data_IF_190115884053
#
_entry.id   IF_190115884053
#
_cell.length_a   1.000
_cell.length_b   1.000
_cell.length_c   1.000
_cell.angle_alpha   90.00
_cell.angle_beta   90.00
_cell.angle_gamma   90.00
#
_symmetry.space_group_name_H-M   'P 1'
#
loop_
_entity.id
_entity.type
_entity.pdbx_description
1 polymer ?
#
# COMPACT_ATOMS: atom_id res chain seq x y z
N UNK A 1 26.98 45.18 -14.85
CA UNK A 1 25.96 44.89 -15.85
C UNK A 1 26.64 44.05 -17.25
N UNK A 2 25.93 42.88 -16.92
CA UNK A 2 25.27 41.77 -18.56
C UNK A 2 25.08 40.85 -17.83
N UNK A 3 23.64 40.23 -18.11
CA UNK A 3 23.40 39.00 -18.42
C UNK A 3 23.11 38.48 -19.51
N UNK A 4 23.49 37.13 -19.65
CA UNK A 4 23.58 36.01 -20.52
C UNK A 4 22.48 34.92 -20.37
N UNK A 5 20.99 35.08 -20.98
CA UNK A 5 20.01 33.88 -20.86
C UNK A 5 19.86 33.43 -22.21
N UNK A 6 20.21 32.14 -22.24
CA UNK A 6 19.70 31.14 -23.11
C UNK A 6 18.49 30.70 -22.92
N UNK A 7 17.61 31.25 -24.16
CA UNK A 7 16.07 30.27 -24.11
C UNK A 7 16.22 29.41 -25.14
N UNK A 8 15.82 28.19 -24.37
CA UNK A 8 14.93 27.01 -24.92
C UNK A 8 13.57 27.24 -24.85
N UNK A 9 13.26 27.11 -26.43
CA UNK A 9 11.57 26.82 -27.53
C UNK A 9 11.17 25.91 -26.26
N UNK A 10 9.93 26.61 -25.95
CA UNK A 10 8.46 25.57 -25.35
C UNK A 10 7.78 25.18 -26.91
N UNK A 11 7.95 24.21 -27.52
CA UNK A 11 6.85 24.03 -28.25
C UNK A 11 5.56 23.21 -27.75
N UNK A 12 4.36 23.74 -27.63
CA UNK A 12 2.95 23.68 -27.69
C UNK A 12 2.85 22.56 -28.80
N UNK A 13 1.92 21.63 -27.95
CA UNK A 13 1.05 20.20 -28.79
C UNK A 13 0.11 20.27 -27.94
N UNK A 14 -0.63 20.98 -28.75
CA UNK A 14 -1.84 21.15 -28.55
C UNK A 14 -3.09 19.91 -28.90
N UNK A 15 -3.86 19.53 -27.96
CA UNK A 15 -4.76 18.11 -28.20
C UNK A 15 -5.39 17.89 -29.53
N UNK A 16 -5.50 16.39 -29.85
CA UNK A 16 -6.41 15.94 -31.00
C UNK A 16 -6.98 14.42 -30.34
N UNK A 17 -7.98 14.63 -29.71
CA UNK A 17 -8.57 13.64 -29.14
C UNK A 17 -9.13 12.56 -30.59
N UNK A 18 -8.82 11.66 -30.64
CA UNK A 18 -8.93 10.63 -31.42
C UNK A 18 -9.81 9.70 -31.16
N UNK A 19 -11.39 9.36 -31.53
CA UNK A 19 -12.40 8.35 -31.13
C UNK A 19 -11.41 7.09 -31.98
N UNK A 20 -11.31 6.06 -30.91
CA UNK A 20 -10.36 4.99 -31.66
C UNK A 20 -11.88 3.64 -31.70
N UNK A 21 -11.94 2.80 -32.84
CA UNK A 21 -12.95 1.98 -32.97
C UNK A 21 -12.77 0.69 -32.16
N UNK A 22 -13.58 0.26 -31.58
CA UNK A 22 -13.64 -0.70 -31.18
C UNK A 22 -13.43 -2.20 -31.83
N UNK A 23 -12.19 -2.70 -32.35
CA UNK A 23 -12.66 -4.18 -33.42
C UNK A 23 -12.41 -5.07 -32.30
N UNK A 24 -13.93 -5.95 -32.38
CA UNK A 24 -14.03 -6.98 -31.87
C UNK A 24 -13.19 -8.49 -32.51
N UNK A 25 -12.20 -9.12 -31.45
CA UNK A 25 -11.77 -10.26 -32.15
C UNK A 25 -12.98 -11.45 -31.78
N UNK A 26 -12.84 -11.97 -32.57
CA UNK A 26 -14.23 -13.29 -32.32
C UNK A 26 -13.51 -14.10 -31.59
N UNK A 27 -13.88 -14.67 -30.74
CA UNK A 27 -13.41 -15.57 -29.52
C UNK A 27 -14.30 -17.04 -30.24
N UNK A 28 -13.72 -18.10 -29.84
CA UNK A 28 -14.30 -19.35 -30.29
C UNK A 28 -15.28 -19.55 -29.82
N UNK A 29 -16.61 -20.20 -30.21
CA UNK A 29 -17.72 -20.59 -29.95
C UNK A 29 -18.20 -21.25 -29.06
N UNK A 30 -18.40 -21.08 -28.13
CA UNK A 30 -18.95 -21.79 -27.06
C UNK A 30 -20.28 -22.64 -26.92
N UNK A 31 -20.35 -23.47 -27.35
CA UNK A 31 -21.94 -24.47 -27.64
C UNK A 31 -21.94 -24.41 -26.14
N UNK A 32 -24.06 -24.26 -26.63
CA UNK A 32 -24.44 -23.97 -25.67
C UNK A 32 -24.93 -25.49 -24.37
N UNK A 33 -24.62 -25.13 -23.68
CA UNK A 33 -24.90 -26.67 -22.50
C UNK A 33 -26.28 -26.88 -22.64
N UNK A 34 -26.32 -28.45 -23.37
CA UNK A 34 -27.31 -29.43 -23.41
C UNK A 34 -27.16 -30.18 -21.95
N UNK A 35 -28.75 -29.86 -20.94
CA UNK A 35 -28.78 -30.28 -19.74
C UNK A 35 -28.30 -31.46 -19.23
N UNK A 36 -27.83 -31.67 -18.39
CA UNK A 36 -27.46 -33.22 -17.52
C UNK A 36 -26.66 -32.44 -16.68
N UNK A 37 -27.99 -32.05 -15.65
CA UNK A 37 -26.88 -31.68 -13.80
C UNK A 37 -26.39 -33.04 -13.46
N UNK A 38 -25.46 -33.15 -12.78
CA UNK A 38 -24.70 -34.29 -11.56
C UNK A 38 -26.25 -33.55 -10.27
N UNK A 39 -26.68 -34.04 -10.29
CA UNK A 39 -27.83 -33.71 -8.67
C UNK A 39 -26.52 -34.36 -7.77
N UNK A 40 -25.79 -33.83 -7.16
CA UNK A 40 -24.63 -33.86 -6.51
C UNK A 40 -23.97 -32.37 -5.44
N UNK A 41 -24.80 -31.84 -5.04
CA UNK A 41 -24.36 -30.95 -4.31
C UNK A 41 -23.77 -31.12 -3.41
N UNK A 42 -23.28 -31.78 -3.07
CA UNK A 42 -22.40 -31.74 -1.45
C UNK A 42 -21.99 -30.61 -0.92
N UNK A 43 -22.23 -30.18 0.54
CA UNK A 43 -21.68 -29.29 1.42
C UNK A 43 -20.25 -28.90 0.47
N UNK A 44 -20.35 -27.60 0.58
CA UNK A 44 -18.23 -27.74 0.20
C UNK A 44 -18.16 -27.71 1.44
N UNK A 45 -16.95 -28.66 1.68
CA UNK A 45 -16.69 -28.52 2.69
C UNK A 45 -14.89 -27.89 2.77
N UNK A 46 -14.97 -26.99 3.43
CA UNK A 46 -14.32 -25.51 3.97
C UNK A 46 -13.31 -26.58 5.03
N UNK A 47 -12.34 -27.14 4.32
CA UNK A 47 -11.09 -28.23 4.95
C UNK A 47 -10.39 -26.93 5.66
N UNK A 48 -10.16 -26.88 6.72
CA UNK A 48 -9.72 -25.23 7.56
C UNK A 48 -7.96 -26.17 7.64
N UNK A 49 -7.31 -25.23 7.01
CA UNK A 49 -5.53 -25.57 7.33
C UNK A 49 -5.26 -26.63 8.59
N UNK A 50 -4.48 -27.62 8.15
CA UNK A 50 -4.13 -28.27 9.36
C UNK A 50 -3.29 -27.55 10.20
N UNK A 51 -2.61 -28.10 11.29
CA UNK A 51 -1.81 -27.66 12.36
C UNK A 51 -0.43 -27.14 11.97
N UNK A 52 -0.08 -27.71 10.52
CA UNK A 52 1.30 -27.95 9.80
C UNK A 52 1.07 -26.23 9.35
N UNK A 53 0.13 -25.26 9.17
CA UNK A 53 0.12 -24.06 8.29
C UNK A 53 1.60 -23.81 8.31
N UNK A 54 1.88 -23.75 6.57
CA UNK A 54 3.28 -22.98 6.18
C UNK A 54 3.00 -21.25 6.83
N UNK A 55 3.97 -20.94 7.34
CA UNK A 55 3.37 -19.18 7.08
C UNK A 55 3.47 -18.79 5.70
N UNK A 56 2.32 -18.15 5.92
CA UNK A 56 1.66 -17.59 4.73
C UNK A 56 2.20 -16.97 3.36
N UNK A 57 3.68 -16.67 3.90
CA UNK A 57 4.50 -15.63 3.38
C UNK A 57 5.79 -16.29 3.22
N UNK A 58 5.88 -17.22 2.36
CA UNK A 58 7.46 -18.10 2.41
C UNK A 58 8.32 -17.47 1.58
N UNK A 59 8.18 -16.67 0.80
CA UNK A 59 9.04 -15.86 -0.33
C UNK A 59 8.83 -16.69 -1.26
N UNK A 60 8.35 -17.93 -1.73
CA UNK A 60 8.48 -18.75 -2.70
C UNK A 60 7.59 -18.20 -4.01
N UNK A 61 8.60 -18.23 -5.27
CA UNK A 61 7.44 -17.40 -6.29
C UNK A 61 6.58 -18.89 -6.93
N UNK A 62 7.19 -19.93 -6.36
CA UNK A 62 6.30 -21.61 -7.18
C UNK A 62 4.60 -21.68 -6.14
N UNK A 63 4.75 -20.86 -4.95
CA UNK A 63 3.49 -20.86 -4.12
C UNK A 63 2.81 -19.64 -4.36
N UNK A 64 1.47 -19.53 -3.75
CA UNK A 64 0.43 -18.33 -3.90
C UNK A 64 0.35 -18.04 -2.29
N UNK A 65 1.19 -16.61 -1.95
CA UNK A 65 0.87 -16.05 -0.42
C UNK A 65 -0.41 -15.29 -0.40
N UNK A 66 -0.68 -15.60 1.24
CA UNK A 66 -1.60 -14.87 1.60
C UNK A 66 -1.61 -14.23 2.95
N UNK A 67 -2.44 -12.94 2.63
CA UNK A 67 -2.03 -11.92 4.25
C UNK A 67 -3.73 -12.33 4.27
N UNK A 68 -3.70 -12.78 5.49
CA UNK A 68 -4.83 -13.04 6.14
C UNK A 68 -5.49 -12.24 7.31
N UNK A 69 -4.79 -11.08 7.77
CA UNK A 69 -5.10 -10.02 8.36
C UNK A 69 -6.53 -9.57 7.95
N UNK A 70 -7.53 -9.63 9.06
CA UNK A 70 -8.63 -9.18 9.51
C UNK A 70 -8.66 -7.63 9.34
N UNK A 71 -7.80 -7.59 10.26
CA UNK A 71 -7.72 -5.77 10.58
C UNK A 71 -6.69 -5.35 9.45
N UNK A 72 -6.96 -3.86 8.93
CA UNK A 72 -6.55 -3.42 7.81
C UNK A 72 -5.47 -2.84 8.53
N UNK A 73 -5.16 -2.32 9.47
CA UNK A 73 -4.28 -1.76 10.14
C UNK A 73 -2.90 -2.80 10.30
N UNK A 74 -3.13 -4.18 10.60
CA UNK A 74 -2.10 -5.56 10.68
C UNK A 74 -1.52 -5.77 8.98
N UNK A 75 -2.63 -5.98 8.46
CA UNK A 75 -2.42 -6.08 6.81
C UNK A 75 -1.41 -4.86 6.87
N UNK A 76 -1.41 -3.75 6.61
CA UNK A 76 -0.76 -2.85 6.45
C UNK A 76 0.60 -3.03 6.52
N UNK A 77 0.81 -3.03 8.21
CA UNK A 77 2.08 -3.84 8.70
C UNK A 77 2.66 -4.85 8.19
N UNK A 78 2.27 -5.90 7.86
CA UNK A 78 2.66 -7.20 7.62
C UNK A 78 3.40 -7.06 6.12
N UNK A 79 2.25 -6.38 5.45
CA UNK A 79 2.94 -5.87 3.81
C UNK A 79 4.04 -4.39 3.87
N UNK A 80 4.71 -3.76 4.95
CA UNK A 80 5.59 -2.89 5.02
C UNK A 80 6.40 -4.21 5.25
N UNK A 81 6.45 -5.15 6.19
CA UNK A 81 7.56 -5.62 6.69
C UNK A 81 8.14 -6.64 5.85
N UNK A 82 7.08 -6.90 4.19
CA UNK A 82 7.20 -7.82 3.26
C UNK A 82 8.37 -7.01 2.14
N UNK A 83 7.63 -5.79 1.61
CA UNK A 83 8.53 -4.99 1.43
C UNK A 83 9.31 -4.82 1.96
N UNK A 84 9.86 -4.06 3.15
CA UNK A 84 10.90 -3.62 3.60
C UNK A 84 11.27 -4.52 4.64
N UNK A 85 11.55 -6.27 4.38
CA UNK A 85 11.95 -6.93 5.17
C UNK A 85 13.75 -6.83 5.91
N UNK A 86 14.78 -6.04 4.32
CA UNK A 86 15.87 -5.22 4.97
C UNK A 86 16.18 -4.26 6.30
N UNK A 87 14.39 -3.58 6.52
CA UNK A 87 14.68 -2.21 7.23
C UNK A 87 15.18 -2.68 8.56
N UNK A 88 16.35 -2.56 9.05
CA UNK A 88 17.59 -2.04 10.21
C UNK A 88 18.13 -2.98 9.92
N UNK A 89 18.28 -3.48 9.09
CA UNK A 89 19.70 -4.77 8.61
C UNK A 89 20.94 -3.85 8.07
N UNK A 90 22.01 -3.61 8.19
CA UNK A 90 23.72 -3.07 8.06
C UNK A 90 22.61 -1.54 7.82
N UNK A 91 22.14 -1.32 8.70
CA UNK A 91 22.08 0.68 9.06
C UNK A 91 21.05 0.97 7.64
N UNK A 92 20.13 -0.04 6.65
CA UNK A 92 19.04 -0.12 5.76
C UNK A 92 17.92 0.60 6.06
N UNK A 93 17.34 1.70 6.07
CA UNK A 93 16.06 2.30 6.83
C UNK A 93 15.22 2.69 5.81
N UNK A 94 13.96 3.03 5.72
CA UNK A 94 12.83 3.19 4.49
C UNK A 94 13.43 5.07 4.69
N UNK A 95 13.34 5.78 3.40
CA UNK A 95 13.21 6.69 3.35
C UNK A 95 12.70 7.55 3.90
N UNK A 96 11.26 7.12 4.28
CA UNK A 96 10.40 7.99 4.65
C UNK A 96 8.64 6.98 5.22
N UNK A 97 7.84 7.80 6.04
CA UNK A 97 6.94 6.78 6.19
C UNK A 97 5.18 7.23 5.99
N UNK A 98 4.53 6.73 5.49
CA UNK A 98 3.06 7.36 4.85
C UNK A 98 2.31 6.58 6.17
N UNK A 99 1.49 8.31 6.12
CA UNK A 99 0.55 7.47 7.33
C UNK A 99 -0.60 8.08 7.63
N UNK A 100 -1.72 7.30 7.15
CA UNK A 100 -3.21 8.02 6.95
C UNK A 100 -4.17 7.26 8.03
N UNK A 101 -5.38 7.33 7.03
CA UNK A 101 -6.63 6.58 7.98
C UNK A 101 -7.40 5.85 6.62
N UNK A 102 -7.44 4.50 7.21
CA UNK A 102 -8.30 3.19 6.73
C UNK A 102 -9.71 3.92 6.41
N UNK A 103 -10.33 4.51 7.12
CA UNK A 103 -12.11 4.71 7.52
C UNK A 103 -11.97 6.15 6.59
N UNK A 104 -10.98 7.03 6.38
CA UNK A 104 -11.35 7.92 5.07
C UNK A 104 -10.08 7.73 4.13
N UNK A 105 -10.98 7.30 3.36
CA UNK A 105 -9.92 6.37 2.38
C UNK A 105 -9.06 7.61 0.90
N UNK A 106 -10.30 9.13 0.99
CA UNK A 106 -9.65 9.34 -0.06
C UNK A 106 -8.17 10.42 0.23
N UNK A 107 -7.62 10.65 1.72
CA UNK A 107 -6.75 11.24 1.65
C UNK A 107 -5.30 9.80 1.54
N UNK A 108 -6.14 8.90 2.39
CA UNK A 108 -5.12 7.82 1.98
C UNK A 108 -4.67 7.28 0.48
N UNK A 109 -5.85 7.37 -0.03
CA UNK A 109 -5.43 7.10 -1.75
C UNK A 109 -4.58 8.36 -2.40
N UNK A 110 -4.48 9.51 -2.08
CA UNK A 110 -3.61 10.94 -2.64
C UNK A 110 -2.40 10.18 -2.46
N UNK A 111 -2.04 9.83 -1.46
CA UNK A 111 -0.55 9.61 -0.76
C UNK A 111 0.07 7.81 -1.54
N UNK A 112 -0.67 7.44 -2.26
CA UNK A 112 -0.05 6.22 -2.74
C UNK A 112 1.04 6.15 -3.60
N UNK A 113 1.07 7.58 -4.32
CA UNK A 113 2.18 8.41 -5.25
C UNK A 113 3.69 8.14 -4.08
N UNK A 114 3.21 8.05 -2.76
CA UNK A 114 4.47 8.41 -2.04
C UNK A 114 5.04 7.68 -1.58
N UNK A 115 4.45 5.87 -1.58
CA UNK A 115 4.79 4.73 -1.73
C UNK A 115 6.13 4.16 -1.91
N UNK A 116 6.47 4.53 -2.91
CA UNK A 116 7.50 4.15 -3.63
C UNK A 116 8.93 3.96 -2.72
N UNK A 117 9.25 4.89 -1.97
CA UNK A 117 10.64 4.45 -1.47
C UNK A 117 9.89 4.10 0.21
N UNK A 118 8.83 4.07 1.03
CA UNK A 118 8.44 4.16 1.96
C UNK A 118 7.09 3.48 2.63
N UNK A 119 6.52 2.91 2.98
CA UNK A 119 5.05 2.06 3.05
C UNK A 119 3.89 3.45 3.39
N UNK A 120 2.67 2.45 3.12
CA UNK A 120 1.44 3.15 3.95
C UNK A 120 1.21 2.60 5.11
N UNK A 121 1.44 2.97 6.24
CA UNK A 121 0.63 2.38 7.32
C UNK A 121 -0.48 3.23 7.75
N UNK A 122 -1.18 2.50 8.94
CA UNK A 122 -2.39 3.27 9.08
C UNK A 122 -2.82 3.47 10.72
N UNK A 123 -3.64 4.38 11.21
CA UNK A 123 -3.63 5.01 12.13
C UNK A 123 -5.63 5.56 12.78
N UNK A 124 -6.31 5.10 14.09
CA UNK A 124 -6.85 5.91 14.06
C UNK A 124 -7.00 7.29 14.54
N UNK A 125 -7.97 7.51 14.18
CA UNK A 125 -8.11 9.29 14.41
C UNK A 125 -6.92 10.25 15.61
N UNK A 126 -7.64 9.10 17.01
CA UNK A 126 -6.80 9.69 17.95
C UNK A 126 -6.00 9.16 18.74
N UNK A 127 -5.40 7.70 18.23
CA UNK A 127 -4.52 7.49 19.11
C UNK A 127 -3.56 5.83 17.44
N UNK A 128 -2.06 6.49 18.03
CA UNK A 128 -1.19 5.48 16.87
C UNK A 128 -1.69 3.98 17.63
N UNK A 129 -1.67 3.58 16.61
CA UNK A 129 -1.81 1.33 17.60
C UNK A 129 -0.14 1.22 17.48
N UNK A 130 -0.07 0.59 18.60
CA UNK A 130 1.05 0.03 19.42
C UNK A 130 2.04 -0.96 17.74
N UNK A 131 1.48 -1.53 16.82
CA UNK A 131 1.80 -1.99 15.99
C UNK A 131 2.42 -1.20 14.84
N UNK A 132 1.18 -0.50 14.31
CA UNK A 132 1.69 0.73 13.38
C UNK A 132 3.14 1.80 14.21
N UNK A 133 3.09 2.44 15.63
CA UNK A 133 4.42 2.66 15.97
C UNK A 133 5.91 1.84 15.82
N UNK A 134 6.11 0.75 16.22
CA UNK A 134 6.58 -0.56 16.32
C UNK A 134 7.51 -0.10 14.96
N UNK A 135 6.28 -0.37 14.05
CA UNK A 135 6.49 -0.45 12.98
C UNK A 135 7.47 0.36 12.35
N UNK A 136 7.25 1.50 12.27
CA UNK A 136 7.26 2.93 12.00
C UNK A 136 8.83 3.30 12.73
N UNK A 137 9.12 2.96 14.13
CA UNK A 137 10.63 2.78 14.52
C UNK A 137 11.37 1.71 14.06
N UNK A 138 10.71 0.45 13.62
CA UNK A 138 11.72 -0.48 12.67
C UNK A 138 12.37 0.33 10.97
N UNK A 139 11.53 0.57 10.84
CA UNK A 139 11.52 1.52 9.09
C UNK A 139 12.73 2.47 9.25
N UNK A 140 12.58 3.37 10.45
CA UNK A 140 13.34 4.90 10.06
C UNK A 140 14.23 4.13 11.00
N UNK A 141 14.71 3.73 12.16
CA UNK A 141 15.54 3.65 12.69
C UNK A 141 15.67 4.60 13.96
N UNK A 142 16.81 4.62 14.64
CA UNK A 142 17.27 5.40 15.75
C UNK A 142 17.83 7.09 15.46
N UNK A 143 17.82 6.89 14.43
CA UNK A 143 18.10 8.49 13.57
C UNK A 143 17.09 9.21 13.81
N UNK A 144 15.54 8.30 13.24
CA UNK A 144 14.43 8.87 13.00
C UNK A 144 14.60 9.01 10.97
N UNK A 145 13.82 9.86 10.68
CA UNK A 145 13.46 10.24 9.70
C UNK A 145 11.71 10.66 9.64
N UNK A 146 11.56 11.28 7.89
CA UNK A 146 10.52 11.68 7.49
C UNK A 146 9.17 10.57 7.85
N UNK A 147 8.08 10.93 8.32
CA UNK A 147 6.90 11.00 8.45
C UNK A 147 5.94 11.88 7.82
N UNK A 148 5.18 11.47 6.42
CA UNK A 148 3.92 11.77 5.66
C UNK A 148 2.62 11.44 6.53
N UNK A 149 1.53 12.44 7.11
CA UNK A 149 1.09 12.49 7.88
C UNK A 149 -0.35 12.94 6.78
N UNK A 150 -1.05 11.71 6.19
CA UNK A 150 -2.16 12.38 5.27
C UNK A 150 -3.41 11.92 5.89
N UNK A 151 -3.61 13.98 5.99
CA UNK A 151 -5.46 14.53 6.43
C UNK A 151 -4.75 15.63 7.43
N UNK A 152 -5.66 16.30 7.38
CA UNK A 152 -5.53 17.65 8.56
C UNK A 152 -6.07 17.10 9.80
N UNK A 153 -5.92 17.99 10.69
CA UNK A 153 -6.22 18.08 12.09
C UNK A 153 -7.66 17.43 12.70
N UNK A 154 -8.62 17.97 11.20
CA UNK A 154 -9.86 17.47 11.23
C UNK A 154 -10.09 15.83 11.45
N UNK A 155 -9.38 15.29 10.46
CA UNK A 155 -9.06 13.74 10.25
C UNK A 155 -8.21 13.16 11.34
N UNK A 156 -7.19 13.44 11.59
CA UNK A 156 -6.16 13.15 12.71
C UNK A 156 -5.84 13.69 13.78
N UNK A 157 -5.88 13.84 14.79
CA UNK A 157 -6.43 14.39 15.87
C UNK A 157 -4.80 15.12 16.76
N UNK A 158 -4.53 16.06 16.73
CA UNK A 158 -2.74 16.63 16.86
C UNK A 158 -2.36 15.50 18.16
N UNK A 159 -2.98 14.75 18.85
CA UNK A 159 -2.65 13.60 19.86
C UNK A 159 -1.33 12.34 19.40
N UNK A 160 -1.70 12.17 18.24
CA UNK A 160 -1.43 11.44 16.94
C UNK A 160 0.08 12.06 16.45
N UNK A 161 -0.21 13.39 16.38
CA UNK A 161 0.75 13.79 15.20
C UNK A 161 2.25 14.47 16.13
N UNK A 162 1.80 14.73 17.30
CA UNK A 162 2.49 14.54 18.12
C UNK A 162 3.21 13.21 19.15
N UNK A 163 2.55 12.38 19.11
CA UNK A 163 3.34 10.94 19.25
C UNK A 163 4.09 10.47 18.13
N UNK A 164 3.93 11.08 17.03
CA UNK A 164 4.77 10.59 15.66
C UNK A 164 6.50 11.66 15.82
N UNK A 165 6.16 12.62 16.32
CA UNK A 165 7.05 13.84 16.78
C UNK A 165 7.96 13.39 17.31
N UNK A 166 8.92 12.72 17.32
CA UNK A 166 9.88 12.14 18.65
C UNK A 166 11.05 12.39 17.91
N UNK A 167 12.22 12.33 18.81
CA UNK A 167 13.43 13.14 18.41
C UNK A 167 13.77 12.53 16.77
N UNK A 168 13.90 12.99 16.33
CA UNK A 168 14.92 13.22 14.73
C UNK A 168 14.02 12.67 14.09
N UNK A 169 12.19 12.41 14.27
CA UNK A 169 11.34 12.54 12.77
C UNK A 169 10.87 14.09 12.76
N UNK A 170 10.43 14.36 11.39
CA UNK A 170 10.00 15.02 11.10
C UNK A 170 8.87 14.59 10.18
N UNK A 171 7.72 14.95 11.07
CA UNK A 171 6.39 15.21 10.95
C UNK A 171 5.71 16.16 9.94
N UNK A 172 5.39 15.23 8.36
CA UNK A 172 4.71 16.77 7.23
C UNK A 172 3.35 16.69 6.92
#
# INVERSE_FOLDING_TARGET
MSVTTRRVPVHSWLLAVTAGLLLAVPGPAHGAPTGGGPTGAGPIEITAPGPDTPAHLDGDPATTERLDERDVTAAAVAASQRRFAAAGEDGRHAAHVVVGRDDHFADSHAGTALTGDGPLLYTARTALTDATGGEIDRLLGPSGGRVYLLGGTAAIDQGVAGALAVDGRDVV
#
